data_IF_264688173731
#
_entry.id   IF_264688173731
#
_cell.length_a   1.000
_cell.length_b   1.000
_cell.length_c   1.000
_cell.angle_alpha   90.00
_cell.angle_beta   90.00
_cell.angle_gamma   90.00
#
_symmetry.space_group_name_H-M   'P 1'
#
loop_
_entity.id
_entity.type
_entity.pdbx_description
1 polymer ?
#
# COMPACT_ATOMS: atom_id res chain seq x y z
N UNK A 1 -75.88 3.18 17.93
CA UNK A 1 -75.09 4.14 18.14
C UNK A 1 -73.99 3.78 16.73
N UNK A 2 -73.69 4.62 15.97
CA UNK A 2 -72.40 5.12 15.09
C UNK A 2 -71.37 3.83 15.03
N UNK A 3 -71.00 3.24 13.95
CA UNK A 3 -70.71 3.84 12.19
C UNK A 3 -69.52 4.62 12.17
N UNK A 4 -68.51 4.48 12.70
CA UNK A 4 -67.67 5.15 12.32
C UNK A 4 -65.92 4.51 11.77
N UNK A 5 -66.39 3.30 10.70
CA UNK A 5 -65.01 2.51 10.38
C UNK A 5 -64.34 2.67 8.65
N UNK A 6 -65.08 3.22 7.62
CA UNK A 6 -64.80 3.57 6.54
C UNK A 6 -63.80 4.47 6.25
N UNK A 7 -63.58 5.73 7.22
CA UNK A 7 -62.95 7.17 6.73
C UNK A 7 -61.45 7.04 6.85
N UNK A 8 -61.09 5.89 7.37
CA UNK A 8 -59.36 6.28 7.73
C UNK A 8 -58.43 5.62 6.65
N UNK A 9 -59.30 4.68 5.61
CA UNK A 9 -58.65 3.55 4.82
C UNK A 9 -58.25 4.25 3.22
N UNK A 10 -59.31 5.20 2.99
CA UNK A 10 -59.11 5.80 1.51
C UNK A 10 -57.60 6.86 1.26
N UNK A 11 -57.28 7.57 2.55
CA UNK A 11 -56.46 8.43 2.23
C UNK A 11 -54.85 7.75 2.19
N UNK A 12 -54.29 6.52 2.73
CA UNK A 12 -53.06 5.72 2.86
C UNK A 12 -53.46 4.65 1.55
N UNK A 13 -54.41 4.50 1.13
CA UNK A 13 -54.13 4.09 -0.82
C UNK A 13 -53.89 4.90 -2.00
N UNK A 14 -54.01 5.97 -1.70
CA UNK A 14 -53.63 6.94 -2.64
C UNK A 14 -52.40 7.60 -2.79
N UNK A 15 -51.65 7.78 -1.40
CA UNK A 15 -50.28 8.01 -1.36
C UNK A 15 -49.36 6.89 -1.56
N UNK A 16 -49.90 5.82 -1.53
CA UNK A 16 -49.36 4.09 -2.06
C UNK A 16 -49.06 3.77 -3.24
N UNK A 17 -50.24 4.87 -4.29
CA UNK A 17 -50.38 4.70 -5.81
C UNK A 17 -49.18 6.24 -6.58
N UNK A 18 -49.13 6.87 -5.81
CA UNK A 18 -48.05 7.88 -6.67
C UNK A 18 -46.52 7.95 -6.72
N UNK A 19 -46.38 7.15 -5.92
CA UNK A 19 -45.00 6.53 -5.71
C UNK A 19 -44.67 5.32 -6.71
N UNK A 20 -44.92 5.02 -6.96
CA UNK A 20 -44.85 3.95 -8.24
C UNK A 20 -44.43 3.85 -9.64
N UNK A 21 -45.55 5.22 -9.85
CA UNK A 21 -45.01 5.44 -11.44
C UNK A 21 -43.62 6.44 -11.46
N UNK A 22 -42.95 6.58 -10.57
CA UNK A 22 -41.54 7.88 -11.09
C UNK A 22 -40.27 6.81 -10.95
N UNK A 23 -40.61 5.39 -10.71
CA UNK A 23 -39.46 5.01 -10.69
C UNK A 23 -39.18 3.38 -11.64
N UNK A 24 -40.33 2.97 -12.56
CA UNK A 24 -40.48 1.74 -13.22
C UNK A 24 -40.49 2.58 -14.66
N UNK A 25 -39.71 3.83 -14.95
CA UNK A 25 -39.53 4.54 -16.22
C UNK A 25 -38.14 4.44 -16.83
N UNK A 26 -37.75 3.85 -16.18
CA UNK A 26 -35.77 3.51 -16.94
C UNK A 26 -34.96 2.45 -17.26
N UNK A 27 -36.35 1.79 -17.41
CA UNK A 27 -35.26 0.72 -18.31
C UNK A 27 -36.01 -0.06 -19.66
N UNK A 28 -35.40 0.54 -21.03
CA UNK A 28 -35.80 -0.15 -22.29
C UNK A 28 -36.44 1.25 -22.93
N UNK A 29 -35.40 1.64 -23.47
CA UNK A 29 -35.80 1.79 -25.23
C UNK A 29 -34.06 1.71 -25.73
N UNK A 30 -33.41 1.08 -26.87
CA UNK A 30 -33.05 0.47 -27.85
C UNK A 30 -33.53 1.79 -28.97
N UNK A 31 -32.71 2.92 -29.30
CA UNK A 31 -32.80 3.73 -30.18
C UNK A 31 -31.22 4.45 -30.52
N UNK A 32 -31.51 4.12 -31.62
CA UNK A 32 -30.24 4.17 -32.94
C UNK A 32 -29.83 5.03 -32.97
N UNK A 33 -28.50 5.61 -33.36
CA UNK A 33 -27.18 6.59 -33.43
C UNK A 33 -27.38 6.56 -34.75
N UNK A 34 -27.75 8.55 -35.36
CA UNK A 34 -26.90 8.53 -36.99
C UNK A 34 -26.06 8.76 -36.59
N UNK A 35 -25.24 8.64 -37.80
CA UNK A 35 -23.60 8.92 -38.05
C UNK A 35 -23.59 10.31 -38.34
N UNK A 36 -22.64 10.81 -37.76
CA UNK A 36 -21.51 12.07 -38.46
C UNK A 36 -19.98 11.91 -37.84
N UNK A 37 -19.35 11.77 -38.52
CA UNK A 37 -17.90 12.00 -38.43
C UNK A 37 -17.36 12.71 -37.42
N UNK A 38 -16.16 12.23 -36.78
CA UNK A 38 -15.12 12.90 -36.48
C UNK A 38 -13.63 12.11 -36.56
N UNK A 39 -12.72 12.57 -37.42
CA UNK A 39 -11.02 12.13 -37.53
C UNK A 39 -10.79 11.76 -36.08
N UNK A 40 -10.45 10.98 -35.81
CA UNK A 40 -9.22 10.16 -35.05
C UNK A 40 -8.06 9.76 -35.53
N UNK A 41 -6.88 10.33 -35.77
CA UNK A 41 -5.74 9.82 -36.30
C UNK A 41 -5.59 8.77 -35.71
N UNK A 42 -5.05 7.80 -36.45
CA UNK A 42 -4.57 6.55 -36.00
C UNK A 42 -2.84 6.93 -35.63
N UNK A 43 -3.10 6.96 -34.28
CA UNK A 43 -1.53 6.88 -33.64
C UNK A 43 -1.59 5.24 -32.85
N UNK A 44 -0.81 3.99 -33.33
CA UNK A 44 -0.51 2.83 -32.95
C UNK A 44 -0.11 2.95 -31.52
N UNK A 45 -0.15 2.21 -31.12
CA UNK A 45 0.67 1.82 -29.18
C UNK A 45 2.41 2.06 -29.53
N UNK A 46 2.34 2.86 -28.82
CA UNK A 46 4.39 3.36 -28.96
C UNK A 46 4.60 2.60 -27.54
N UNK A 47 4.67 1.16 -28.43
CA UNK A 47 5.81 0.59 -27.18
C UNK A 47 7.17 1.22 -27.17
N UNK A 48 6.93 1.51 -25.22
CA UNK A 48 7.96 1.79 -24.78
C UNK A 48 8.74 0.56 -24.12
N UNK A 49 10.27 0.59 -24.62
CA UNK A 49 11.17 -0.20 -24.26
C UNK A 49 11.66 -0.06 -22.91
N UNK A 50 11.40 -0.62 -21.78
CA UNK A 50 12.15 -0.16 -20.40
C UNK A 50 12.51 -1.82 -19.92
N UNK A 51 13.35 -2.09 -20.45
CA UNK A 51 14.54 -3.05 -20.03
C UNK A 51 16.26 -2.84 -20.65
N UNK A 52 17.23 -2.10 -19.84
CA UNK A 52 18.23 -2.00 -20.04
C UNK A 52 18.59 -3.55 -20.60
N UNK A 53 19.50 -3.72 -21.50
CA UNK A 53 20.36 -5.21 -21.62
C UNK A 53 20.85 -5.62 -20.55
N UNK A 54 20.31 -6.27 -19.73
CA UNK A 54 21.26 -7.09 -18.68
C UNK A 54 22.25 -7.83 -19.72
N UNK A 55 23.40 -7.87 -19.77
CA UNK A 55 24.75 -8.57 -20.78
C UNK A 55 23.88 -10.48 -19.93
N UNK A 56 23.87 -10.84 -20.85
CA UNK A 56 23.64 -11.89 -20.46
C UNK A 56 24.59 -12.58 -20.06
N UNK A 57 24.52 -13.83 -19.60
CA UNK A 57 25.55 -14.61 -18.98
C UNK A 57 26.44 -14.87 -20.33
N UNK A 58 25.80 -15.24 -21.15
CA UNK A 58 26.96 -15.59 -22.27
C UNK A 58 27.98 -14.62 -23.42
N UNK A 59 27.71 -12.79 -22.82
CA UNK A 59 28.55 -11.92 -23.19
C UNK A 59 29.26 -11.77 -22.15
N UNK A 60 29.20 -12.20 -21.02
CA UNK A 60 30.54 -12.07 -19.58
C UNK A 60 31.06 -12.99 -20.10
N UNK A 61 31.02 -14.92 -20.79
CA UNK A 61 31.54 -15.42 -20.88
C UNK A 61 32.44 -15.30 -21.93
N UNK A 62 31.84 -14.72 -22.84
CA UNK A 62 32.45 -14.23 -24.51
C UNK A 62 33.58 -13.06 -24.13
N UNK A 63 33.57 -12.22 -22.82
CA UNK A 63 34.56 -10.89 -22.47
C UNK A 63 35.28 -11.72 -21.69
N UNK A 64 35.63 -12.83 -20.67
CA UNK A 64 36.54 -13.24 -20.03
C UNK A 64 37.23 -14.15 -21.03
N UNK A 65 36.97 -14.90 -22.26
CA UNK A 65 37.49 -15.05 -23.36
C UNK A 65 38.48 -14.79 -24.08
N UNK A 66 38.37 -13.06 -24.50
CA UNK A 66 38.83 -12.08 -24.98
C UNK A 66 39.86 -12.03 -24.26
N UNK A 67 39.63 -11.68 -23.11
CA UNK A 67 40.64 -11.09 -21.81
C UNK A 67 41.72 -12.19 -22.10
N UNK A 68 41.50 -13.37 -21.56
CA UNK A 68 42.15 -14.53 -21.90
C UNK A 68 43.03 -14.90 -22.84
N UNK A 69 42.57 -14.51 -23.56
CA UNK A 69 43.29 -14.40 -25.64
C UNK A 69 44.34 -13.67 -25.92
N UNK A 70 44.45 -12.16 -24.61
CA UNK A 70 45.28 -11.32 -24.77
C UNK A 70 45.98 -11.53 -23.41
N UNK A 71 45.62 -12.04 -22.45
CA UNK A 71 46.96 -12.34 -21.29
C UNK A 71 47.75 -13.44 -22.21
N UNK A 72 47.41 -14.38 -22.80
CA UNK A 72 48.11 -15.21 -23.66
C UNK A 72 49.06 -14.88 -24.42
N UNK A 73 48.87 -14.09 -25.53
CA UNK A 73 49.54 -13.18 -25.83
C UNK A 73 50.64 -12.35 -25.14
N UNK A 74 50.07 -11.97 -23.76
CA UNK A 74 51.20 -10.92 -23.32
C UNK A 74 52.23 -12.11 -22.48
N UNK A 75 51.54 -13.34 -22.34
CA UNK A 75 52.75 -14.04 -21.67
C UNK A 75 53.40 -15.30 -22.92
N UNK A 76 53.35 -15.13 -23.98
CA UNK A 76 54.12 -15.39 -24.92
C UNK A 76 54.97 -14.60 -25.37
N UNK A 77 54.66 -12.99 -24.97
CA UNK A 77 55.70 -12.44 -25.17
C UNK A 77 56.92 -12.45 -23.86
N UNK A 78 56.80 -12.83 -23.15
CA UNK A 78 57.63 -13.19 -22.08
C UNK A 78 58.61 -14.44 -22.10
N UNK A 79 58.84 -15.12 -23.12
CA UNK A 79 59.90 -16.19 -23.55
C UNK A 79 61.45 -15.83 -23.56
N UNK A 80 62.30 -15.93 -22.47
CA UNK A 80 63.34 -15.87 -22.75
C UNK A 80 64.56 -16.10 -23.63
N UNK A 81 65.50 -15.10 -23.89
CA UNK A 81 66.62 -15.66 -24.54
C UNK A 81 67.36 -14.80 -24.11
N UNK A 82 68.61 -14.97 -23.44
CA UNK A 82 69.87 -14.69 -22.48
C UNK A 82 70.84 -13.06 -23.24
N UNK A 83 70.56 -12.02 -22.44
CA UNK A 83 71.69 -11.17 -22.42
C UNK A 83 71.59 -10.45 -21.50
N UNK A 84 72.83 -9.55 -21.19
CA UNK A 84 72.73 -9.46 -19.69
C UNK A 84 72.38 -7.68 -19.38
N UNK A 85 71.02 -7.41 -20.15
CA UNK A 85 69.93 -6.14 -19.83
C UNK A 85 69.12 -6.89 -18.75
N UNK A 86 69.09 -8.08 -17.95
CA UNK A 86 67.93 -8.30 -17.25
C UNK A 86 67.36 -7.73 -16.13
N UNK A 87 68.69 -6.54 -15.70
CA UNK A 87 68.30 -5.86 -14.59
C UNK A 87 67.32 -4.97 -14.58
N UNK A 88 67.84 -4.13 -15.52
CA UNK A 88 67.04 -2.97 -15.55
C UNK A 88 65.13 -3.06 -15.95
N UNK A 89 65.19 -4.54 -16.12
CA UNK A 89 63.56 -5.02 -16.91
C UNK A 89 62.92 -5.24 -15.43
N UNK A 90 63.71 -6.00 -14.60
CA UNK A 90 63.54 -6.47 -13.82
C UNK A 90 63.19 -5.36 -12.34
N UNK A 91 63.77 -4.17 -12.47
CA UNK A 91 63.65 -3.06 -11.99
C UNK A 91 62.38 -2.21 -12.21
N UNK A 92 62.33 -2.20 -13.75
CA UNK A 92 61.12 -1.53 -14.02
C UNK A 92 59.95 -2.39 -13.79
N UNK A 93 59.73 -3.45 -13.71
CA UNK A 93 58.40 -4.45 -13.54
C UNK A 93 58.26 -4.35 -11.66
N UNK A 94 59.43 -4.17 -10.92
CA UNK A 94 59.36 -3.75 -9.53
C UNK A 94 58.78 -2.67 -9.23
N UNK A 95 59.04 -1.56 -9.84
CA UNK A 95 58.52 -0.57 -10.10
C UNK A 95 56.98 -0.23 -9.93
N UNK A 96 56.67 -1.06 -11.15
CA UNK A 96 55.45 -0.97 -11.74
C UNK A 96 54.34 -1.91 -10.57
N UNK A 97 54.84 -2.63 -9.87
CA UNK A 97 54.20 -3.66 -8.73
C UNK A 97 54.19 -2.44 -7.39
N UNK A 98 55.19 -2.26 -7.13
CA UNK A 98 55.08 -1.19 -5.86
C UNK A 98 53.95 -0.19 -6.65
N UNK A 99 54.24 0.25 -7.73
CA UNK A 99 52.88 1.33 -7.53
C UNK A 99 51.42 1.12 -7.64
N UNK A 100 51.06 -0.22 -8.68
CA UNK A 100 49.87 -0.80 -8.46
C UNK A 100 49.56 -1.37 -6.48
N UNK A 101 50.78 -1.67 -5.89
CA UNK A 101 50.05 -1.94 -4.94
C UNK A 101 49.86 -0.89 -4.05
N UNK A 102 50.60 0.63 -4.17
CA UNK A 102 50.33 1.36 -3.57
C UNK A 102 48.96 2.11 -3.82
N UNK A 103 48.51 1.94 -5.26
CA UNK A 103 47.05 2.36 -5.81
C UNK A 103 46.21 1.20 -4.93
N UNK A 104 46.31 0.04 -5.08
CA UNK A 104 45.36 -1.11 -4.76
C UNK A 104 45.13 -0.66 -3.13
N UNK A 105 46.33 -0.63 -2.31
CA UNK A 105 45.86 -0.10 -0.89
C UNK A 105 44.94 1.39 -0.74
N UNK A 106 45.66 2.08 -1.73
CA UNK A 106 44.59 3.81 -1.25
C UNK A 106 43.41 3.17 -1.75
N UNK A 107 42.84 2.26 -2.77
CA UNK A 107 41.50 2.18 -3.17
C UNK A 107 40.81 1.50 -2.06
N UNK A 108 41.62 0.27 -1.24
CA UNK A 108 40.64 -0.53 -0.45
C UNK A 108 40.66 0.23 1.15
N UNK A 109 41.27 1.59 1.17
CA UNK A 109 41.46 2.24 2.79
C UNK A 109 40.41 3.12 2.19
N UNK A 110 40.22 3.15 0.89
CA UNK A 110 38.67 4.32 0.44
C UNK A 110 37.96 3.74 0.41
N UNK A 111 37.37 2.17 0.37
CA UNK A 111 36.52 1.38 0.30
C UNK A 111 35.92 1.26 1.84
N UNK A 112 37.44 1.01 2.78
CA UNK A 112 36.91 0.62 4.14
C UNK A 112 36.42 1.94 4.61
N UNK A 113 36.78 2.96 4.57
CA UNK A 113 36.10 4.29 5.19
C UNK A 113 34.83 4.88 4.31
N UNK A 114 34.20 4.05 3.28
CA UNK A 114 33.00 4.45 2.78
C UNK A 114 31.86 3.80 3.20
N UNK A 115 31.60 4.74 4.52
CA UNK A 115 30.10 4.36 5.13
C UNK A 115 29.15 3.72 4.25
N UNK A 116 28.80 2.69 3.92
CA UNK A 116 27.21 2.32 3.32
C UNK A 116 26.53 3.73 2.98
N UNK A 117 26.32 3.93 1.92
CA UNK A 117 25.11 4.82 1.16
C UNK A 117 23.83 4.48 2.12
N UNK A 118 23.46 4.87 3.23
CA UNK A 118 21.74 4.32 3.25
C UNK A 118 21.00 3.88 1.97
N UNK A 119 20.66 2.43 1.56
CA UNK A 119 20.09 2.13 0.79
C UNK A 119 18.70 3.10 1.03
N UNK A 120 18.43 3.72 -0.42
CA UNK A 120 17.40 4.64 -0.76
C UNK A 120 16.33 3.75 -0.36
N UNK A 121 15.77 4.51 1.30
CA UNK A 121 14.68 3.78 1.22
C UNK A 121 13.60 4.08 0.58
N UNK A 122 12.66 2.40 0.12
CA UNK A 122 11.55 2.99 -0.92
C UNK A 122 10.65 3.27 -0.30
N UNK A 123 10.33 4.66 -0.07
CA UNK A 123 8.98 4.77 0.84
C UNK A 123 8.01 4.27 0.36
N UNK A 124 7.67 3.04 0.64
CA UNK A 124 5.79 2.53 0.16
C UNK A 124 4.70 3.98 0.19
N UNK A 125 4.21 3.81 -0.48
CA UNK A 125 2.73 4.60 0.09
C UNK A 125 1.80 4.43 1.24
N UNK A 126 1.87 4.94 1.69
CA UNK A 126 0.45 4.61 2.82
C UNK A 126 -0.85 4.34 2.14
N UNK A 127 -1.16 3.55 2.88
CA UNK A 127 -2.43 2.68 2.18
C UNK A 127 -3.66 2.88 3.14
N UNK A 128 -4.80 3.35 2.52
CA UNK A 128 -5.84 3.07 3.55
C UNK A 128 -6.81 2.29 3.26
N UNK A 129 -7.61 1.40 4.07
CA UNK A 129 -8.23 0.50 4.27
C UNK A 129 -9.96 1.03 4.73
N UNK A 130 -10.41 1.38 3.88
CA UNK A 130 -12.00 1.82 3.84
C UNK A 130 -13.13 0.28 5.00
N UNK A 131 -13.40 0.66 6.05
CA UNK A 131 -14.37 -0.49 6.67
C UNK A 131 -15.50 -0.07 6.79
N UNK A 132 -16.08 1.39 6.13
CA UNK A 132 -17.15 1.32 5.79
C UNK A 132 -17.53 2.85 6.42
N UNK A 133 -19.23 2.92 6.36
CA UNK A 133 -19.58 4.70 6.58
C UNK A 133 -21.10 4.43 7.12
N UNK A 134 -21.48 5.46 7.96
CA UNK A 134 -23.07 5.19 8.84
C UNK A 134 -22.92 4.45 9.89
N UNK A 135 -22.47 4.51 10.69
CA UNK A 135 -23.16 4.01 12.44
C UNK A 135 -23.28 5.29 13.40
N UNK A 136 -23.96 4.29 14.48
CA UNK A 136 -24.65 5.03 15.89
C UNK A 136 -24.52 4.36 16.57
N UNK A 137 -24.21 4.78 18.33
CA UNK A 137 -24.08 3.63 18.95
C UNK A 137 -24.57 4.84 20.26
N UNK A 138 -25.34 4.18 21.18
CA UNK A 138 -25.72 4.64 22.37
C UNK A 138 -25.55 3.99 23.62
N UNK A 139 -24.80 3.34 23.42
CA UNK A 139 -24.69 1.48 24.01
C UNK A 139 -22.88 1.82 25.19
N UNK A 140 -23.66 1.11 26.60
CA UNK A 140 -22.80 1.61 27.41
C UNK A 140 -21.37 0.54 27.55
N UNK A 141 -21.75 -0.82 27.00
CA UNK A 141 -21.09 -2.26 26.31
C UNK A 141 -20.78 -1.95 24.67
N UNK A 142 -19.62 -2.65 24.98
CA UNK A 142 -19.58 -2.95 23.29
C UNK A 142 -20.53 -3.34 22.35
N UNK A 143 -20.37 -2.28 21.41
CA UNK A 143 -21.72 -3.08 20.22
C UNK A 143 -20.77 -2.62 18.73
N UNK A 144 -21.12 -3.81 18.41
CA UNK A 144 -20.79 -4.25 16.69
C UNK A 144 -21.31 -3.60 15.81
N UNK A 145 -20.46 -2.79 14.70
CA UNK A 145 -21.34 -2.03 13.94
C UNK A 145 -21.11 -2.71 12.79
N UNK A 146 -22.04 -2.99 12.27
CA UNK A 146 -21.76 -4.13 10.95
C UNK A 146 -21.44 -3.98 10.13
N UNK A 147 -21.98 -1.55 10.19
CA UNK A 147 -21.83 -1.03 8.54
C UNK A 147 -19.73 -1.21 8.68
N UNK A 148 -19.49 -1.42 9.32
CA UNK A 148 -18.05 -1.33 9.42
C UNK A 148 -17.12 -2.73 9.41
N UNK A 149 -17.77 -3.59 8.53
CA UNK A 149 -16.55 -4.77 8.61
C UNK A 149 -15.80 -4.97 7.32
N UNK A 150 -15.03 -5.53 7.45
CA UNK A 150 -14.12 -6.06 6.47
C UNK A 150 -13.41 -7.25 6.84
N UNK A 151 -13.47 -8.03 5.56
CA UNK A 151 -12.16 -9.20 5.25
C UNK A 151 -10.54 -8.68 4.85
N UNK A 152 -9.93 -8.84 5.60
CA UNK A 152 -8.55 -8.46 5.79
C UNK A 152 -7.55 -9.32 6.24
N UNK A 153 -6.54 -9.45 4.74
CA UNK A 153 -5.30 -10.63 5.35
C UNK A 153 -3.93 -9.59 5.05
N UNK A 154 -3.17 -9.91 6.11
CA UNK A 154 -2.24 -8.98 6.40
C UNK A 154 -1.28 -9.18 4.88
N UNK A 155 -1.07 -10.21 4.74
CA UNK A 155 -0.04 -11.42 3.96
C UNK A 155 -0.25 -10.11 2.34
N UNK A 156 -1.50 -9.62 2.30
CA UNK A 156 -1.20 -8.57 1.12
C UNK A 156 -1.08 -7.21 0.76
N UNK A 157 -0.74 -7.22 1.76
CA UNK A 157 0.52 -5.95 2.19
C UNK A 157 1.90 -6.39 2.90
N UNK A 158 2.76 -6.86 1.51
CA UNK A 158 4.18 -7.07 1.87
C UNK A 158 4.64 -6.06 2.24
N UNK A 159 5.49 -6.26 3.76
CA UNK A 159 6.37 -5.27 3.93
C UNK A 159 5.96 -4.17 5.17
N UNK A 160 4.58 -4.27 5.34
CA UNK A 160 4.16 -3.45 6.46
C UNK A 160 4.70 -3.55 7.73
N UNK A 161 4.90 -2.67 8.32
CA UNK A 161 5.15 -2.78 9.84
C UNK A 161 4.32 -2.21 10.70
N UNK A 162 3.48 -1.67 10.44
CA UNK A 162 2.13 -1.19 11.26
C UNK A 162 1.21 -1.26 11.07
N UNK A 163 -0.04 -0.91 11.65
CA UNK A 163 -1.62 -0.38 11.05
C UNK A 163 -1.91 0.58 12.25
N UNK A 164 -2.92 1.48 11.88
CA UNK A 164 -3.85 2.04 12.88
C UNK A 164 -5.13 2.44 12.35
N UNK A 165 -5.99 2.24 13.42
CA UNK A 165 -7.35 2.36 13.05
C UNK A 165 -7.79 4.09 12.99
N UNK A 166 -8.05 4.72 12.08
CA UNK A 166 -8.49 6.02 11.85
C UNK A 166 -10.14 6.37 12.08
N UNK A 167 -10.49 6.61 12.68
CA UNK A 167 -12.56 7.35 13.01
C UNK A 167 -13.02 8.50 13.24
N UNK A 168 -13.51 8.90 11.81
CA UNK A 168 -14.42 10.03 11.82
C UNK A 168 -15.86 9.59 12.68
N UNK A 169 -16.01 9.87 14.08
CA UNK A 169 -16.79 10.11 15.32
C UNK A 169 -16.79 11.31 16.00
N UNK A 170 -18.35 11.34 16.55
CA UNK A 170 -19.03 12.43 17.48
C UNK A 170 -19.89 12.31 18.36
N UNK A 171 -19.90 12.59 19.74
CA UNK A 171 -21.14 12.55 20.61
C UNK A 171 -22.03 13.58 19.98
N UNK A 172 -23.03 13.18 20.08
CA UNK A 172 -24.36 13.97 19.96
C UNK A 172 -24.73 15.11 20.82
N UNK A 173 -24.14 14.94 22.18
CA UNK A 173 -24.01 15.57 22.77
C UNK A 173 -22.74 16.09 24.69
N UNK A 174 -22.29 16.96 24.74
CA UNK A 174 -21.45 16.86 25.73
C UNK A 174 -21.56 15.81 27.04
N UNK A 175 -20.66 15.30 27.68
CA UNK A 175 -21.29 14.56 28.97
C UNK A 175 -20.82 13.17 28.89
N UNK A 176 -20.09 12.63 27.83
CA UNK A 176 -19.88 11.31 27.65
C UNK A 176 -18.59 11.09 27.49
N UNK A 177 -17.90 9.72 26.87
CA UNK A 177 -17.14 9.71 25.80
C UNK A 177 -17.26 8.30 24.74
N UNK A 178 -16.91 8.46 23.55
CA UNK A 178 -17.24 7.70 22.60
C UNK A 178 -15.84 6.87 22.54
N UNK A 179 -15.95 5.56 22.64
CA UNK A 179 -15.29 4.66 22.19
C UNK A 179 -14.78 3.79 21.09
N UNK A 180 -13.85 3.59 20.30
CA UNK A 180 -14.30 2.77 18.89
C UNK A 180 -12.92 1.82 18.99
N UNK A 181 -13.08 1.64 18.60
CA UNK A 181 -12.03 -0.34 18.55
C UNK A 181 -12.02 -1.45 17.39
N UNK A 182 -10.97 -1.94 16.60
CA UNK A 182 -11.38 -2.85 16.03
C UNK A 182 -11.48 -4.13 16.65
N UNK A 183 -12.36 -5.30 16.43
CA UNK A 183 -12.88 -6.37 16.80
C UNK A 183 -12.08 -7.25 15.97
N UNK A 184 -11.72 -8.50 15.83
CA UNK A 184 -11.18 -9.78 15.18
C UNK A 184 -12.47 -10.62 15.38
N UNK A 185 -13.76 -10.76 14.62
CA UNK A 185 -14.63 -11.58 14.66
C UNK A 185 -14.42 -13.18 14.54
N UNK A 186 -13.05 -13.17 13.43
CA UNK A 186 -12.85 -14.87 13.36
C UNK A 186 -12.31 -15.72 14.46
N UNK A 187 -11.40 -15.23 15.17
CA UNK A 187 -10.52 -15.37 16.70
C UNK A 187 -10.86 -15.18 17.76
N UNK A 188 -12.06 -13.90 17.87
CA UNK A 188 -12.11 -13.28 18.98
C UNK A 188 -11.31 -12.66 20.11
N UNK A 189 -11.52 -11.56 19.54
CA UNK A 189 -10.35 -10.56 20.24
C UNK A 189 -10.39 -9.35 19.74
N UNK A 190 -10.15 -8.42 20.83
CA UNK A 190 -9.91 -7.15 20.46
C UNK A 190 -8.35 -6.62 20.09
N UNK A 191 -8.38 -6.12 19.13
CA UNK A 191 -6.89 -5.22 18.89
C UNK A 191 -6.58 -4.63 19.73
N UNK A 192 -5.38 -3.61 19.30
CA UNK A 192 -4.66 -2.70 20.36
C UNK A 192 -4.74 -1.31 19.63
N UNK A 193 -6.66 -0.99 18.89
CA UNK A 193 -6.63 -0.33 17.61
C UNK A 193 -7.70 0.86 18.44
N UNK A 194 -7.77 0.89 19.92
CA UNK A 194 -8.87 1.42 20.73
C UNK A 194 -8.54 3.25 20.64
N UNK A 195 -9.50 4.26 20.29
CA UNK A 195 -9.38 5.59 20.09
C UNK A 195 -10.96 5.92 20.67
N UNK A 196 -10.57 6.97 21.74
CA UNK A 196 -11.57 7.67 22.57
C UNK A 196 -12.07 9.25 22.04
N UNK A 197 -12.96 9.70 22.51
CA UNK A 197 -13.48 10.84 22.33
C UNK A 197 -14.45 11.49 23.30
N UNK A 198 -14.35 12.63 23.68
CA UNK A 198 -15.69 13.88 24.29
C UNK A 198 -15.83 14.41 23.47
N UNK A 199 -15.65 14.86 22.07
CA UNK A 199 -15.97 15.61 21.00
C UNK A 199 -17.42 15.37 20.62
N UNK A 200 -17.85 16.77 20.38
CA UNK A 200 -19.14 16.72 19.79
C UNK A 200 -19.47 17.03 18.31
N UNK A 201 -18.20 17.56 17.68
CA UNK A 201 -18.04 17.85 16.60
C UNK A 201 -17.39 16.56 15.88
N UNK A 202 -17.84 16.24 14.71
CA UNK A 202 -17.21 15.22 13.72
C UNK A 202 -15.22 15.64 13.60
N UNK A 203 -14.94 14.51 13.82
CA UNK A 203 -13.28 14.44 13.73
C UNK A 203 -12.43 13.35 13.62
N UNK A 204 -11.44 13.11 12.95
CA UNK A 204 -10.90 11.74 12.66
C UNK A 204 -9.80 11.51 14.27
N UNK A 205 -9.91 10.75 14.48
CA UNK A 205 -9.39 9.87 15.51
C UNK A 205 -8.27 8.91 15.28
N UNK A 206 -7.32 8.78 15.79
CA UNK A 206 -6.25 7.86 15.14
C UNK A 206 -5.76 7.03 16.17
N UNK A 207 -5.25 5.75 16.66
CA UNK A 207 -5.27 4.57 17.74
C UNK A 207 -3.34 4.86 17.83
N UNK A 208 -3.21 4.20 18.35
CA UNK A 208 -1.95 3.66 18.75
C UNK A 208 -1.09 2.96 17.05
N UNK A 209 -0.30 2.38 17.35
CA UNK A 209 -0.09 1.24 16.12
C UNK A 209 -0.38 -0.13 16.58
N UNK A 210 -0.55 -1.15 15.60
CA UNK A 210 -0.74 -2.16 15.43
C UNK A 210 -0.04 -3.39 14.57
N UNK A 211 -0.59 -4.55 15.17
CA UNK A 211 -0.42 -5.49 13.96
C UNK A 211 -1.66 -6.64 13.77
N UNK A 212 -1.57 -7.25 13.03
CA UNK A 212 -2.66 -7.74 13.09
C UNK A 212 -2.17 -9.80 12.78
N UNK A 213 -3.13 -10.70 13.23
CA UNK A 213 -2.36 -12.11 12.96
C UNK A 213 -2.59 -12.40 11.57
N UNK A 214 -2.11 -13.31 11.35
CA UNK A 214 -1.85 -13.93 9.70
C UNK A 214 -3.08 -14.73 9.51
N UNK A 215 -3.31 -14.48 7.63
CA UNK A 215 -4.30 -15.37 7.56
C UNK A 215 -5.76 -14.30 7.06
N UNK A 216 -6.99 -14.41 6.68
CA UNK A 216 -7.81 -13.80 6.23
C UNK A 216 -8.47 -13.92 7.63
N UNK A 217 -8.44 -12.71 8.53
CA UNK A 217 -9.70 -12.50 9.20
C UNK A 217 -11.03 -11.58 9.12
N UNK A 218 -11.48 -11.63 9.81
CA UNK A 218 -13.00 -10.60 9.69
C UNK A 218 -12.50 -9.46 10.77
N UNK A 219 -12.86 -8.50 10.29
CA UNK A 219 -12.78 -7.54 11.37
C UNK A 219 -13.91 -6.31 11.38
N UNK A 220 -14.32 -6.28 12.38
CA UNK A 220 -15.72 -5.25 12.60
C UNK A 220 -15.30 -4.45 13.93
N UNK A 221 -15.71 -3.41 13.03
CA UNK A 221 -15.55 -2.03 14.13
C UNK A 221 -16.92 -2.28 14.89
N UNK A 222 -16.23 -2.05 16.67
CA UNK A 222 -17.00 -1.77 17.97
C UNK A 222 -17.14 -0.37 18.47
N UNK A 223 -18.12 0.02 19.26
CA UNK A 223 -18.13 1.31 19.55
C UNK A 223 -19.17 1.51 20.55
N UNK A 224 -18.65 2.00 21.75
CA UNK A 224 -19.29 2.22 23.08
C UNK A 224 -19.21 3.64 23.50
N UNK A 225 -20.64 3.78 24.31
CA UNK A 225 -20.35 5.40 25.27
C UNK A 225 -20.20 4.65 26.61
N UNK A 226 -19.62 5.84 27.69
CA UNK A 226 -19.57 5.42 28.84
C UNK A 226 -21.01 6.08 29.55
N UNK A 227 -21.78 6.12 28.97
CA UNK A 227 -22.99 7.52 29.42
C UNK A 227 -24.13 6.56 29.12
N UNK A 228 -23.92 6.04 27.82
CA UNK A 228 -25.35 6.13 27.28
C UNK A 228 -25.84 7.22 26.23
N UNK A 229 -25.15 8.12 26.37
CA UNK A 229 -25.14 9.17 25.24
C UNK A 229 -24.90 8.70 23.71
N UNK A 230 -25.94 9.22 22.66
CA UNK A 230 -25.96 8.75 21.34
C UNK A 230 -24.60 9.16 20.42
N UNK A 231 -24.05 8.56 20.29
CA UNK A 231 -22.88 8.81 19.20
C UNK A 231 -23.01 8.43 17.64
N UNK A 232 -22.40 9.18 16.97
CA UNK A 232 -21.83 8.69 14.69
C UNK A 232 -21.03 8.35 14.99
N UNK A 233 -20.86 7.36 14.20
CA UNK A 233 -19.51 7.42 13.67
C UNK A 233 -19.28 7.40 11.86
N UNK A 234 -19.12 8.20 11.22
CA UNK A 234 -19.19 9.00 10.24
C UNK A 234 -18.48 7.83 9.26
N UNK A 235 -17.45 7.59 9.10
CA UNK A 235 -16.44 7.05 8.70
C UNK A 235 -14.79 6.01 8.91
N UNK A 236 -15.02 4.85 8.60
CA UNK A 236 -13.76 4.60 9.53
C UNK A 236 -12.53 3.62 8.33
N UNK A 237 -11.54 3.42 8.66
CA UNK A 237 -10.52 2.91 7.63
C UNK A 237 -9.13 2.64 8.70
N UNK A 238 -8.55 1.48 8.15
CA UNK A 238 -7.32 1.39 8.64
C UNK A 238 -5.86 1.93 7.59
N UNK A 239 -5.06 2.81 8.30
CA UNK A 239 -3.98 3.16 7.58
C UNK A 239 -2.57 2.05 7.95
N UNK A 240 -2.11 1.83 6.55
CA UNK A 240 -1.28 0.57 6.70
C UNK A 240 0.26 1.89 6.58
N UNK A 241 0.81 1.56 7.57
CA UNK A 241 2.56 2.07 7.32
C UNK A 241 3.48 0.68 7.16
N UNK A 242 4.39 1.42 6.26
CA UNK A 242 5.27 0.59 5.33
C UNK A 242 7.03 0.87 6.06
#
# INVERSE_FOLDING_TARGET
MIRFLPFILVPILIIAGLGYWRFVASTNSPETLPAASSQAEDLGPVEVPKTLPRATLEDRVKSLEDIITKLVAQVNNLKPLSSPTASSSLDSRLKDVESTAIELKARVSALEKATPAPAAASSKVTIYIPLGSGGSTASVDWASLNAFQINLDPAQYPGYSSMQLEVNMRLNQPGGTLYARLYNSTSGGATSSEVSSTSTTSSIFTSSTFTLPTGSKTYILQAKTSDGTSAFLDTARIKVNF
#
